data_IF_768824446268
#
_entry.id   IF_768824446268
#
_cell.length_a   1.000
_cell.length_b   1.000
_cell.length_c   1.000
_cell.angle_alpha   90.00
_cell.angle_beta   90.00
_cell.angle_gamma   90.00
#
_symmetry.space_group_name_H-M   'P 1'
#
loop_
_entity.id
_entity.type
_entity.pdbx_description
1 polymer ?
#
# COMPACT_ATOMS: atom_id res chain seq x y z
N UNK A 1 6.31 -12.34 -46.00
CA UNK A 1 4.88 -13.35 -45.41
C UNK A 1 5.69 -13.36 -44.06
N UNK A 2 4.97 -13.04 -42.74
CA UNK A 2 4.25 -12.24 -42.41
C UNK A 2 4.24 -10.83 -41.24
N UNK A 3 3.16 -10.20 -42.09
CA UNK A 3 2.82 -8.81 -40.96
C UNK A 3 2.51 -8.76 -39.86
N UNK A 4 3.80 -8.62 -38.59
CA UNK A 4 2.39 -8.78 -37.41
C UNK A 4 2.57 -6.89 -37.05
N UNK A 5 1.18 -6.64 -37.50
CA UNK A 5 0.64 -5.54 -37.05
C UNK A 5 0.95 -4.88 -35.78
N UNK A 6 1.86 -4.33 -35.29
CA UNK A 6 1.90 -3.54 -34.13
C UNK A 6 0.85 -3.03 -33.88
N UNK A 7 -0.23 -3.14 -33.38
CA UNK A 7 -1.70 -1.83 -32.74
C UNK A 7 -0.35 -1.21 -31.76
N UNK A 8 -0.14 0.83 -32.19
CA UNK A 8 0.61 1.52 -31.91
C UNK A 8 -0.84 1.94 -30.98
N UNK A 9 -0.26 1.99 -29.63
CA UNK A 9 -0.86 2.08 -28.55
C UNK A 9 -0.53 3.84 -28.98
N UNK A 10 -1.36 4.54 -29.73
CA UNK A 10 -1.62 6.18 -30.00
C UNK A 10 -1.67 6.53 -28.33
N UNK A 11 -0.28 7.34 -27.99
CA UNK A 11 -0.54 8.12 -26.92
C UNK A 11 -1.05 9.31 -27.47
N UNK A 12 -2.50 9.49 -26.53
CA UNK A 12 -3.10 10.61 -26.81
C UNK A 12 -2.36 11.66 -26.07
N UNK A 13 -1.77 12.64 -27.05
CA UNK A 13 -0.76 13.60 -26.83
C UNK A 13 -2.03 14.82 -26.15
N UNK A 14 -1.61 15.25 -24.85
CA UNK A 14 -2.56 16.28 -24.47
C UNK A 14 -2.60 17.05 -25.19
N UNK A 15 -3.62 18.14 -25.46
CA UNK A 15 -3.42 19.14 -26.94
C UNK A 15 -3.16 20.10 -26.16
N UNK A 16 -2.20 20.91 -26.86
CA UNK A 16 -1.70 22.09 -26.45
C UNK A 16 -2.44 23.29 -26.25
N UNK A 17 -2.19 23.40 -24.12
CA UNK A 17 -3.18 24.32 -23.18
C UNK A 17 -3.85 23.45 -22.38
N UNK A 18 -5.14 24.35 -21.76
CA UNK A 18 -5.89 23.21 -21.06
C UNK A 18 -7.03 23.51 -21.65
N UNK A 19 -7.23 23.07 -22.82
CA UNK A 19 -8.44 22.44 -23.64
C UNK A 19 -8.42 20.96 -23.95
N UNK A 20 -10.16 20.62 -23.86
CA UNK A 20 -9.87 18.95 -24.18
C UNK A 20 -11.35 19.36 -25.29
N UNK A 21 -10.78 18.36 -26.23
CA UNK A 21 -12.24 18.05 -26.93
C UNK A 21 -13.73 18.71 -26.23
N UNK A 22 -14.57 18.66 -26.73
CA UNK A 22 -16.16 18.96 -26.30
C UNK A 22 -16.45 17.25 -25.81
N UNK A 23 -16.22 16.57 -26.62
CA UNK A 23 -16.58 14.54 -26.56
C UNK A 23 -16.04 14.23 -25.37
N UNK A 24 -15.12 14.86 -25.15
CA UNK A 24 -13.99 14.71 -23.83
C UNK A 24 -14.08 15.67 -22.55
N UNK A 25 -14.88 16.26 -22.54
CA UNK A 25 -15.44 17.07 -21.57
C UNK A 25 -16.27 16.19 -20.57
N UNK A 26 -16.40 16.81 -19.08
CA UNK A 26 -17.04 15.72 -18.49
C UNK A 26 -18.55 16.22 -18.88
N UNK A 27 -19.29 15.50 -18.69
CA UNK A 27 -20.66 15.73 -18.90
C UNK A 27 -21.18 15.92 -17.26
N UNK A 28 -21.32 17.23 -17.05
CA UNK A 28 -21.73 17.45 -14.96
C UNK A 28 -23.29 17.36 -14.89
N UNK A 29 -23.88 17.19 -16.27
CA UNK A 29 -25.38 17.06 -16.47
C UNK A 29 -25.34 15.05 -15.30
N UNK A 30 -24.80 14.60 -15.84
CA UNK A 30 -24.99 13.14 -15.82
C UNK A 30 -25.60 12.90 -14.47
N UNK A 31 -25.97 11.55 -14.27
CA UNK A 31 -26.57 10.92 -12.89
C UNK A 31 -25.46 10.81 -11.99
N UNK A 32 -26.03 11.47 -10.89
CA UNK A 32 -25.25 11.31 -9.51
C UNK A 32 -25.49 9.94 -8.97
N UNK A 33 -24.52 9.25 -8.38
CA UNK A 33 -24.51 8.15 -7.62
C UNK A 33 -23.80 8.82 -6.02
N UNK A 34 -24.86 8.82 -5.19
CA UNK A 34 -23.83 8.62 -3.35
C UNK A 34 -22.95 7.92 -3.19
N UNK A 35 -21.86 7.74 -2.71
CA UNK A 35 -21.00 7.36 -1.99
C UNK A 35 -21.28 7.45 -0.27
N UNK A 36 -22.29 6.71 0.56
CA UNK A 36 -21.86 6.68 2.35
C UNK A 36 -20.67 6.02 2.79
N UNK A 37 -20.09 6.84 3.17
CA UNK A 37 -19.08 6.47 3.70
C UNK A 37 -18.69 7.04 5.47
N UNK A 38 -18.82 6.15 6.32
CA UNK A 38 -19.12 6.64 7.96
C UNK A 38 -20.31 7.54 8.02
N UNK A 39 -19.80 8.61 8.41
CA UNK A 39 -21.45 9.67 8.79
C UNK A 39 -21.46 10.42 7.31
N UNK A 40 -20.61 10.66 6.49
CA UNK A 40 -20.54 11.49 5.10
C UNK A 40 -21.09 10.84 4.03
N UNK A 41 -21.34 11.60 3.67
CA UNK A 41 -21.94 11.37 1.90
C UNK A 41 -21.22 12.33 0.56
N UNK A 42 -20.68 11.55 -0.21
CA UNK A 42 -19.80 11.68 -1.30
C UNK A 42 -20.89 11.86 -2.99
N UNK A 43 -20.59 12.75 -3.23
CA UNK A 43 -21.48 13.06 -4.64
C UNK A 43 -20.73 12.80 -5.77
N UNK A 44 -20.96 11.61 -6.70
CA UNK A 44 -19.90 11.53 -8.04
C UNK A 44 -20.68 11.39 -9.61
N UNK A 45 -20.33 11.92 -10.18
CA UNK A 45 -21.24 11.64 -11.66
C UNK A 45 -20.67 10.13 -11.78
N UNK A 46 -22.21 9.45 -12.22
CA UNK A 46 -22.15 8.28 -13.01
C UNK A 46 -20.99 7.64 -13.94
N UNK A 47 -20.84 8.35 -14.59
CA UNK A 47 -20.31 8.33 -16.15
C UNK A 47 -18.72 8.23 -15.36
N UNK A 48 -18.24 9.42 -14.37
CA UNK A 48 -16.82 9.29 -14.32
C UNK A 48 -16.50 8.20 -13.19
N UNK A 49 -17.79 7.64 -12.18
CA UNK A 49 -17.15 6.52 -11.27
C UNK A 49 -16.99 5.44 -11.60
N UNK A 50 -18.20 5.22 -13.18
CA UNK A 50 -18.41 4.25 -13.80
C UNK A 50 -16.95 4.46 -14.94
N UNK A 51 -16.21 5.40 -14.81
CA UNK A 51 -15.02 5.05 -16.15
C UNK A 51 -13.98 3.83 -15.91
N UNK A 52 -13.57 3.74 -15.31
CA UNK A 52 -12.20 2.57 -14.71
C UNK A 52 -12.27 1.47 -13.91
N UNK A 53 -13.51 2.09 -13.25
CA UNK A 53 -13.74 0.70 -11.82
C UNK A 53 -15.22 -0.16 -12.57
N UNK A 54 -14.47 -1.44 -12.55
CA UNK A 54 -15.48 -2.47 -12.67
C UNK A 54 -16.68 -2.77 -11.86
N UNK A 55 -15.88 -2.55 -10.54
CA UNK A 55 -16.78 -2.64 -9.74
C UNK A 55 -18.28 -1.94 -9.60
N UNK A 56 -17.99 -0.45 -9.86
CA UNK A 56 -19.18 0.81 -9.56
C UNK A 56 -19.68 0.55 -10.98
N UNK A 57 -19.19 -0.36 -12.67
CA UNK A 57 -20.32 -0.09 -13.47
C UNK A 57 -20.98 -1.42 -13.56
N UNK A 58 -20.84 -2.72 -12.45
CA UNK A 58 -21.60 -3.54 -11.94
C UNK A 58 -22.78 -3.49 -11.34
N UNK A 59 -21.90 -2.58 -10.26
CA UNK A 59 -22.96 -2.03 -9.16
C UNK A 59 -24.48 -0.84 -9.41
N UNK A 60 -23.85 -0.18 -10.37
CA UNK A 60 -25.15 0.45 -11.07
C UNK A 60 -25.74 0.64 -11.77
N UNK A 61 -25.97 -0.90 -12.47
CA UNK A 61 -26.90 -1.41 -13.27
C UNK A 61 -28.25 -1.40 -12.94
N UNK A 62 -29.19 -1.49 -13.24
CA UNK A 62 -30.53 -1.18 -12.76
C UNK A 62 -31.00 -2.72 -11.69
N UNK A 63 -30.25 -3.95 -12.51
CA UNK A 63 -30.82 -4.85 -11.81
C UNK A 63 -29.98 -5.40 -10.41
N UNK A 64 -29.03 -4.37 -10.08
CA UNK A 64 -28.58 -4.40 -8.78
C UNK A 64 -28.99 -3.30 -8.08
N UNK A 65 -29.13 -2.16 -8.61
CA UNK A 65 -29.55 -0.99 -7.81
C UNK A 65 -30.86 -0.84 -7.23
N UNK A 66 -31.67 -1.36 -7.89
CA UNK A 66 -33.03 -1.91 -7.64
C UNK A 66 -33.40 -2.79 -6.25
N UNK A 67 -32.37 -3.66 -5.96
CA UNK A 67 -32.47 -3.95 -4.29
C UNK A 67 -31.81 -3.36 -3.68
N UNK A 68 -31.11 -2.02 -3.99
CA UNK A 68 -30.73 -0.77 -2.50
C UNK A 68 -32.18 0.11 -2.11
N UNK A 69 -32.57 -0.23 -0.90
CA UNK A 69 -33.16 1.14 -0.57
C UNK A 69 -33.51 2.28 -0.87
N UNK A 70 -31.81 2.71 -1.82
CA UNK A 70 -31.85 3.62 -2.50
C UNK A 70 -30.77 3.82 -3.51
N UNK A 71 -31.50 3.33 -5.01
CA UNK A 71 -30.74 3.08 -5.98
C UNK A 71 -29.64 3.59 -6.48
N UNK A 72 -29.76 5.12 -6.17
CA UNK A 72 -28.31 6.25 -6.04
C UNK A 72 -27.27 6.23 -4.93
N UNK A 73 -28.14 5.17 -4.41
CA UNK A 73 -26.33 4.86 -3.00
C UNK A 73 -25.73 3.74 -3.13
N UNK A 74 -24.76 4.07 -2.63
CA UNK A 74 -23.27 2.78 -2.61
C UNK A 74 -23.17 2.93 -1.39
N UNK A 75 -23.54 2.34 -0.31
CA UNK A 75 -23.35 2.20 0.80
C UNK A 75 -20.96 1.52 1.02
N UNK A 76 -20.44 1.96 1.63
CA UNK A 76 -18.88 1.97 2.02
C UNK A 76 -18.59 2.75 3.47
N UNK A 77 -19.53 2.29 3.99
CA UNK A 77 -19.28 2.97 5.68
C UNK A 77 -18.14 1.82 6.09
N UNK A 78 -17.90 0.97 5.77
CA UNK A 78 -16.65 0.17 6.63
C UNK A 78 -15.66 0.26 5.97
N UNK A 79 -15.55 1.50 4.54
CA UNK A 79 -14.09 1.70 4.34
C UNK A 79 -13.67 3.36 4.51
N UNK A 80 -12.49 3.80 4.78
CA UNK A 80 -11.67 4.59 5.24
C UNK A 80 -12.61 5.78 4.84
N UNK A 81 -12.68 7.09 5.36
CA UNK A 81 -13.54 8.00 4.39
C UNK A 81 -12.10 9.10 3.97
N UNK A 82 -11.55 8.92 4.62
CA UNK A 82 -9.96 9.87 3.43
C UNK A 82 -9.97 9.47 2.16
N UNK A 83 -9.71 7.35 2.34
CA UNK A 83 -10.05 6.63 0.88
C UNK A 83 -10.82 7.38 0.24
N UNK A 84 -12.01 7.01 0.22
CA UNK A 84 -13.42 6.93 -0.36
C UNK A 84 -13.05 8.58 -1.09
N UNK A 85 -13.05 9.49 0.00
CA UNK A 85 -12.43 11.09 -0.66
C UNK A 85 -11.44 11.38 -1.60
N UNK A 86 -10.30 10.68 -0.85
CA UNK A 86 -9.12 10.54 -2.21
C UNK A 86 -9.51 9.89 -3.36
N UNK A 87 -10.14 8.61 -3.73
CA UNK A 87 -10.69 7.97 -4.51
C UNK A 87 -11.67 9.45 -5.66
N UNK A 88 -12.58 9.69 -4.79
CA UNK A 88 -13.13 10.65 -5.97
C UNK A 88 -12.70 12.20 -6.08
N UNK A 89 -11.86 12.28 -5.87
CA UNK A 89 -10.88 13.36 -6.06
C UNK A 89 -9.92 13.12 -7.43
N UNK A 90 -9.37 11.63 -7.21
CA UNK A 90 -8.41 11.35 -8.32
C UNK A 90 -9.54 10.74 -9.32
N UNK A 91 -10.37 10.55 -9.64
CA UNK A 91 -11.34 10.21 -10.31
C UNK A 91 -11.75 11.09 -11.79
N UNK A 92 -11.75 12.72 -10.42
CA UNK A 92 -12.12 13.66 -11.67
C UNK A 92 -10.70 14.64 -12.34
N UNK A 93 -9.18 14.44 -10.85
CA UNK A 93 -8.88 15.07 -11.65
C UNK A 93 -7.26 14.25 -11.95
N UNK A 94 -7.17 13.29 -11.73
CA UNK A 94 -6.30 11.77 -11.40
C UNK A 94 -4.64 12.48 -10.86
N UNK A 95 -5.33 12.94 -9.45
CA UNK A 95 -4.69 13.34 -8.98
C UNK A 95 -4.58 12.87 -7.28
N UNK A 96 -3.89 12.63 -6.36
CA UNK A 96 -4.15 11.89 -4.92
C UNK A 96 -3.60 13.10 -3.73
N UNK A 97 -4.80 13.35 -3.23
CA UNK A 97 -4.35 13.90 -1.89
C UNK A 97 -3.47 13.06 -0.94
N UNK A 98 -2.76 14.19 -0.39
CA UNK A 98 -1.72 13.32 0.21
C UNK A 98 -1.93 13.94 1.69
N UNK A 99 -1.66 13.12 2.54
CA UNK A 99 -1.70 13.60 4.66
C UNK A 99 -0.73 15.09 4.60
N UNK A 100 -1.05 15.80 5.24
CA UNK A 100 -0.50 17.19 5.21
C UNK A 100 -0.88 17.52 7.03
N UNK A 101 -0.03 18.20 7.65
CA UNK A 101 0.10 18.61 8.95
C UNK A 101 -1.07 18.84 9.48
N UNK A 102 -2.34 19.36 8.55
CA UNK A 102 -3.73 20.02 9.11
C UNK A 102 -4.64 18.45 9.29
N UNK A 103 -4.39 18.35 8.35
CA UNK A 103 -4.96 16.81 8.46
C UNK A 103 -4.61 15.38 9.28
N UNK A 104 -3.79 15.71 9.61
CA UNK A 104 -2.80 15.00 10.86
C UNK A 104 -3.65 15.26 12.22
N UNK A 105 -3.46 16.83 12.15
CA UNK A 105 -3.61 17.25 13.79
C UNK A 105 -5.55 16.95 13.89
N UNK A 106 -6.07 17.03 12.76
CA UNK A 106 -7.74 17.07 12.96
C UNK A 106 -8.22 15.55 12.90
N UNK A 107 -7.29 14.43 12.69
CA UNK A 107 -7.37 13.07 12.78
C UNK A 107 -7.85 12.67 11.68
N UNK A 108 -8.08 13.37 10.34
CA UNK A 108 -8.64 12.65 9.20
C UNK A 108 -7.99 11.17 8.86
N UNK A 109 -6.90 10.77 9.03
CA UNK A 109 -6.21 9.82 8.99
C UNK A 109 -5.95 8.66 10.15
N UNK A 110 -6.40 9.32 11.40
CA UNK A 110 -6.28 8.23 12.61
C UNK A 110 -6.41 7.07 12.17
N UNK A 111 -5.70 5.80 12.62
CA UNK A 111 -6.28 4.51 12.57
C UNK A 111 -7.49 4.36 13.42
N UNK A 112 -8.19 3.31 12.95
CA UNK A 112 -9.20 3.03 14.26
C UNK A 112 -9.12 2.14 15.23
N UNK A 113 -7.89 2.08 15.49
CA UNK A 113 -7.39 1.32 16.73
C UNK A 113 -7.23 1.91 18.09
N UNK A 114 -7.90 2.02 18.88
CA UNK A 114 -7.51 2.92 19.95
C UNK A 114 -6.54 2.56 20.63
N UNK A 115 -5.05 2.42 20.44
CA UNK A 115 -4.29 1.74 21.14
C UNK A 115 -3.51 3.15 21.77
N UNK A 116 -3.68 3.23 23.34
CA UNK A 116 -3.64 4.19 24.03
C UNK A 116 -2.04 4.68 24.13
N UNK A 117 -1.62 3.84 24.00
CA UNK A 117 0.19 3.59 24.13
C UNK A 117 1.08 3.95 23.15
N UNK A 118 0.64 4.92 22.61
CA UNK A 118 1.52 5.86 21.35
C UNK A 118 1.97 7.27 22.36
N UNK A 119 2.83 6.84 23.29
CA UNK A 119 4.00 7.94 23.71
C UNK A 119 4.81 8.52 22.31
N UNK A 120 4.51 9.88 22.08
CA UNK A 120 5.15 11.16 21.32
C UNK A 120 5.93 11.02 20.46
N UNK A 121 5.99 10.57 19.39
CA UNK A 121 7.06 10.45 18.77
C UNK A 121 6.78 12.06 17.62
N UNK A 122 8.41 12.08 17.39
CA UNK A 122 8.93 13.06 16.39
C UNK A 122 7.96 13.80 15.10
N UNK A 123 7.11 14.35 15.45
CA UNK A 123 6.70 15.56 14.61
C UNK A 123 6.80 15.05 12.70
N UNK A 124 8.29 14.42 12.46
CA UNK A 124 8.39 14.55 11.31
C UNK A 124 8.21 13.02 10.48
N UNK A 125 8.53 12.27 11.55
CA UNK A 125 8.37 10.65 11.45
C UNK A 125 6.89 10.26 11.07
N UNK A 126 5.99 11.27 11.48
CA UNK A 126 4.69 10.38 11.29
C UNK A 126 3.98 10.76 9.82
N UNK A 127 4.02 12.37 9.40
CA UNK A 127 4.08 12.34 8.04
C UNK A 127 4.08 11.96 6.87
N UNK A 128 5.33 10.83 7.24
CA UNK A 128 5.80 9.73 5.89
C UNK A 128 5.06 8.47 6.25
N UNK A 129 4.85 8.14 7.01
CA UNK A 129 4.20 6.97 7.86
C UNK A 129 2.68 7.23 7.26
N UNK A 130 2.12 7.96 7.39
CA UNK A 130 0.48 8.16 7.16
C UNK A 130 0.64 8.34 6.10
N UNK A 131 1.52 9.36 5.32
CA UNK A 131 1.26 8.71 3.96
C UNK A 131 1.61 7.76 3.31
N UNK A 132 2.20 6.39 4.06
CA UNK A 132 2.23 4.92 3.06
C UNK A 132 1.32 4.32 3.75
N UNK A 133 0.70 4.53 4.83
CA UNK A 133 -0.09 4.10 5.17
C UNK A 133 -1.32 4.15 4.37
N UNK A 134 -1.54 5.11 4.59
CA UNK A 134 -2.59 6.02 3.43
C UNK A 134 -2.51 5.76 2.24
N UNK A 135 -1.45 5.60 1.38
CA UNK A 135 -1.53 4.85 0.06
C UNK A 135 -1.80 3.85 -0.06
N UNK A 136 -1.03 2.77 0.91
CA UNK A 136 -1.65 1.34 1.25
C UNK A 136 -2.83 0.81 1.54
N UNK A 137 -3.73 1.41 2.33
CA UNK A 137 -5.03 1.48 2.50
C UNK A 137 -6.08 1.93 1.23
N UNK A 138 -5.26 3.01 0.07
CA UNK A 138 -6.10 3.18 -0.84
C UNK A 138 -5.89 1.87 -2.31
N UNK A 139 -4.79 1.74 -2.33
CA UNK A 139 -4.26 0.34 -2.46
C UNK A 139 -5.11 -0.86 -2.85
N UNK A 140 -5.58 -1.29 -1.37
CA UNK A 140 -6.46 -1.72 -1.66
C UNK A 140 -7.92 -1.63 -1.46
N UNK A 141 -8.27 -0.40 -0.84
CA UNK A 141 -9.76 -0.07 -1.71
C UNK A 141 -9.80 -0.19 -3.53
N UNK A 142 -8.31 -0.03 -3.85
CA UNK A 142 -8.60 -0.16 -5.46
C UNK A 142 -8.63 -1.37 -5.98
N UNK A 143 -8.30 -2.28 -5.24
CA UNK A 143 -8.83 -3.87 -5.06
C UNK A 143 -10.38 -3.65 -5.03
N UNK A 144 -10.81 -3.65 -4.08
CA UNK A 144 -11.75 -4.06 -3.77
C UNK A 144 -13.45 -3.07 -5.10
N UNK A 145 -12.59 -1.96 -5.74
CA UNK A 145 -13.52 -1.13 -6.31
C UNK A 145 -13.28 -2.03 -7.69
N UNK A 146 -12.09 -2.59 -8.27
CA UNK A 146 -11.22 -3.41 -9.28
C UNK A 146 -10.80 -2.20 -10.40
N UNK A 147 -10.04 -1.28 -9.59
CA UNK A 147 -9.59 0.13 -10.40
C UNK A 147 -8.28 0.31 -10.52
N UNK A 148 -7.78 -0.57 -11.75
CA UNK A 148 -6.43 -0.38 -12.37
C UNK A 148 -5.43 0.38 -12.21
N UNK A 149 -6.23 1.67 -12.56
CA UNK A 149 -5.74 2.73 -13.18
C UNK A 149 -5.45 3.50 -11.66
N UNK A 150 -6.13 3.51 -10.83
CA UNK A 150 -6.39 4.32 -9.61
C UNK A 150 -5.08 3.31 -8.96
N UNK A 151 -5.01 1.77 -8.89
CA UNK A 151 -3.95 1.21 -8.12
C UNK A 151 -2.36 1.30 -9.19
N UNK A 152 -2.20 1.44 -10.16
CA UNK A 152 -0.98 2.28 -10.73
C UNK A 152 -0.52 3.48 -10.20
N UNK A 153 -1.64 4.32 -10.31
CA UNK A 153 -1.33 5.97 -9.92
C UNK A 153 -0.41 5.54 -8.50
N UNK A 154 -1.39 4.16 -7.61
CA UNK A 154 -0.73 4.51 -6.56
C UNK A 154 0.41 4.11 -6.30
N UNK A 155 0.75 2.92 -6.60
CA UNK A 155 2.08 2.54 -7.12
C UNK A 155 3.06 3.25 -7.56
N UNK A 156 2.66 4.59 -8.49
CA UNK A 156 3.69 5.27 -8.73
C UNK A 156 4.28 6.36 -7.75
N UNK A 157 3.11 6.42 -6.55
CA UNK A 157 3.28 7.23 -5.91
C UNK A 157 3.87 6.81 -4.66
N UNK A 158 4.02 5.15 -4.38
CA UNK A 158 4.14 4.76 -3.61
C UNK A 158 5.85 4.62 -3.90
N UNK A 159 6.46 4.04 -5.36
CA UNK A 159 8.03 4.55 -5.65
C UNK A 159 8.30 5.79 -5.84
N UNK A 160 7.65 6.61 -6.00
CA UNK A 160 7.92 8.56 -5.51
C UNK A 160 8.59 8.37 -4.77
N UNK A 161 7.51 8.20 -3.25
CA UNK A 161 8.08 8.22 -2.11
C UNK A 161 9.29 7.73 -1.49
N UNK A 162 9.60 6.24 -1.80
CA UNK A 162 10.59 5.53 -1.78
C UNK A 162 11.62 6.19 -2.01
N UNK A 163 11.85 6.60 -3.45
CA UNK A 163 12.73 7.38 -4.01
C UNK A 163 13.19 8.93 -3.61
N UNK A 164 12.23 9.20 -2.76
CA UNK A 164 12.30 10.85 -2.60
C UNK A 164 12.95 10.36 -1.09
N UNK A 165 12.74 9.39 -0.25
CA UNK A 165 13.16 9.94 1.42
C UNK A 165 14.26 8.92 1.30
N UNK A 166 14.42 7.41 0.92
CA UNK A 166 15.29 6.12 0.96
C UNK A 166 15.19 5.37 2.02
N UNK A 167 13.46 5.71 2.18
CA UNK A 167 12.96 4.40 2.90
C UNK A 167 12.00 3.83 2.43
N UNK A 168 11.99 2.44 3.02
CA UNK A 168 10.33 1.19 2.65
C UNK A 168 9.43 1.85 3.30
N UNK A 169 8.88 1.23 2.82
CA UNK A 169 7.08 1.29 3.76
C UNK A 169 7.24 1.36 5.03
N UNK A 170 6.58 1.74 5.97
CA UNK A 170 6.35 1.04 7.14
C UNK A 170 5.79 -0.38 7.82
N UNK A 171 6.10 -1.16 8.95
CA UNK A 171 5.96 -2.64 8.81
C UNK A 171 3.93 -2.37 8.72
N UNK A 172 3.45 -1.24 9.09
CA UNK A 172 2.14 -1.28 9.08
C UNK A 172 1.67 -0.97 7.31
N UNK A 173 2.06 -0.16 7.17
CA UNK A 173 1.89 -0.19 5.68
C UNK A 173 1.83 -0.97 4.54
N UNK A 174 3.13 -2.06 4.57
CA UNK A 174 3.12 -3.52 4.50
C UNK A 174 1.91 -4.29 4.80
N UNK A 175 2.31 -4.75 5.68
CA UNK A 175 0.97 -5.52 6.24
C UNK A 175 -0.58 -5.50 5.76
N UNK A 176 -0.70 -3.67 5.84
CA UNK A 176 -2.30 -3.54 4.75
C UNK A 176 -2.01 -4.38 3.69
N UNK A 177 -0.95 -4.01 3.04
CA UNK A 177 -0.77 -4.32 1.90
C UNK A 177 -0.76 -5.87 1.66
N UNK A 178 -0.36 -6.11 2.60
CA UNK A 178 -0.37 -8.13 2.30
C UNK A 178 -1.97 -8.48 2.91
N UNK A 179 -2.10 -8.05 3.80
CA UNK A 179 -3.88 -8.41 4.38
C UNK A 179 -4.60 -7.94 2.93
N UNK A 180 -4.54 -6.82 2.21
CA UNK A 180 -5.86 -6.52 1.56
C UNK A 180 -5.26 -6.91 -0.04
N UNK A 181 -4.67 -7.94 -0.06
CA UNK A 181 -4.36 -7.72 -1.85
C UNK A 181 -3.77 -9.62 -1.70
N UNK A 182 -4.54 -10.18 -2.81
CA UNK A 182 -4.08 -11.45 -3.64
C UNK A 182 -2.39 -11.72 -3.39
N UNK A 183 -2.36 -13.18 -3.64
CA UNK A 183 -0.56 -13.54 -3.37
C UNK A 183 0.48 -12.92 -4.95
N UNK A 184 -0.37 -12.80 -5.88
CA UNK A 184 0.21 -12.45 -7.26
C UNK A 184 -0.28 -10.91 -7.76
N UNK A 185 -0.49 -10.36 -6.32
CA UNK A 185 -0.72 -8.86 -6.46
C UNK A 185 0.46 -7.90 -6.92
N UNK A 186 0.74 -6.70 -8.10
CA UNK A 186 1.96 -6.49 -8.25
C UNK A 186 1.99 -5.36 -6.72
N UNK A 187 1.70 -4.68 -5.87
CA UNK A 187 2.22 -4.24 -4.67
C UNK A 187 2.99 -5.14 -3.66
N UNK A 188 2.99 -6.53 -3.55
CA UNK A 188 3.48 -7.74 -3.07
C UNK A 188 4.68 -7.55 -3.50
N UNK A 189 4.52 -7.52 -4.94
CA UNK A 189 6.17 -7.87 -5.62
C UNK A 189 6.97 -6.44 -5.36
N UNK A 190 6.29 -5.29 -5.42
CA UNK A 190 6.97 -4.15 -5.42
C UNK A 190 7.32 -3.68 -3.60
N UNK A 191 6.63 -4.34 -2.77
CA UNK A 191 7.30 -4.55 -1.33
C UNK A 191 8.54 -5.47 -1.18
N UNK A 192 8.37 -6.66 -1.79
CA UNK A 192 9.47 -7.69 -2.16
C UNK A 192 10.88 -7.03 -2.67
N UNK A 193 10.81 -6.28 -3.81
CA UNK A 193 11.69 -5.91 -4.49
C UNK A 193 12.60 -4.50 -3.58
N UNK A 194 11.59 -3.98 -2.60
CA UNK A 194 11.75 -2.88 -1.84
C UNK A 194 12.92 -3.50 -0.52
N UNK A 195 12.22 -4.63 -0.10
CA UNK A 195 12.98 -5.61 0.92
C UNK A 195 14.66 -5.71 0.39
N UNK A 196 14.26 -6.39 -1.24
CA UNK A 196 15.77 -7.17 -1.75
C UNK A 196 16.85 -6.00 -1.63
N UNK A 197 15.79 -4.87 -2.34
CA UNK A 197 17.05 -3.64 -2.71
C UNK A 197 17.05 -2.67 -1.88
N UNK A 198 16.48 -2.33 -0.15
CA UNK A 198 16.69 -1.41 0.40
C UNK A 198 17.39 -2.06 2.05
N UNK A 199 17.09 -3.53 2.25
CA UNK A 199 17.05 -4.03 3.75
C UNK A 199 18.87 -3.74 3.88
N UNK A 200 19.07 -2.96 4.90
CA UNK A 200 20.08 -3.22 5.80
C UNK A 200 20.46 -3.10 6.80
N UNK A 201 20.84 -4.48 7.50
CA UNK A 201 21.14 -4.35 9.42
C UNK A 201 21.32 -2.90 9.97
N UNK A 202 22.49 -2.11 9.55
CA UNK A 202 22.39 -0.86 9.96
C UNK A 202 21.35 0.69 10.07
N UNK A 203 20.26 0.26 9.25
CA UNK A 203 18.65 0.67 9.85
C UNK A 203 17.98 0.09 10.95
N UNK A 204 18.09 -0.65 11.26
CA UNK A 204 17.63 -1.72 12.03
C UNK A 204 16.65 -2.73 11.61
N UNK A 205 16.28 -3.31 10.24
CA UNK A 205 15.30 -4.20 9.86
C UNK A 205 15.81 -5.38 10.16
N UNK A 206 16.55 -6.06 10.91
CA UNK A 206 16.76 -7.57 11.62
C UNK A 206 15.84 -7.20 12.84
N UNK A 207 15.23 -6.25 13.72
CA UNK A 207 14.88 -6.09 14.55
C UNK A 207 13.34 -5.85 14.01
N UNK A 208 13.02 -5.52 12.91
CA UNK A 208 11.77 -5.13 12.27
C UNK A 208 11.17 -6.42 11.81
N UNK A 209 12.03 -7.50 11.36
CA UNK A 209 11.65 -8.69 10.52
C UNK A 209 9.90 -9.51 11.55
N UNK A 210 9.90 -8.93 12.84
CA UNK A 210 8.74 -10.10 13.37
C UNK A 210 7.45 -9.51 13.22
N UNK A 211 7.60 -7.88 12.97
CA UNK A 211 6.36 -7.19 12.80
C UNK A 211 5.87 -7.56 11.46
N UNK A 212 6.00 -8.12 10.80
CA UNK A 212 5.47 -8.34 9.41
C UNK A 212 4.78 -9.53 9.68
N UNK A 213 4.14 -9.91 8.43
CA UNK A 213 3.17 -11.26 8.18
C UNK A 213 4.04 -12.17 7.52
N UNK A 214 3.99 -13.41 8.18
CA UNK A 214 4.30 -14.52 7.65
C UNK A 214 4.26 -14.66 6.22
N UNK A 215 3.71 -14.43 5.50
CA UNK A 215 3.67 -14.28 3.60
C UNK A 215 5.03 -13.39 3.49
N UNK A 216 4.92 -12.62 3.93
CA UNK A 216 5.95 -11.08 3.33
C UNK A 216 7.09 -11.90 4.04
N UNK A 217 6.98 -12.07 5.01
CA UNK A 217 8.73 -12.76 5.38
C UNK A 217 9.25 -13.99 4.39
N UNK A 218 8.07 -14.81 3.98
CA UNK A 218 8.37 -16.10 3.38
C UNK A 218 9.14 -15.55 2.11
N UNK A 219 7.90 -14.62 1.15
CA UNK A 219 8.13 -13.71 0.17
C UNK A 219 9.31 -13.11 0.06
N UNK A 220 9.81 -12.01 0.96
CA UNK A 220 10.98 -11.86 1.43
C UNK A 220 12.74 -12.68 1.32
N UNK A 221 12.27 -13.81 2.05
CA UNK A 221 13.48 -14.63 2.05
C UNK A 221 13.50 -15.41 0.75
N UNK A 222 12.70 -15.73 0.12
CA UNK A 222 12.94 -16.54 -1.06
C UNK A 222 13.29 -15.36 -1.95
N UNK A 223 13.00 -14.33 -1.89
CA UNK A 223 13.40 -13.21 -3.24
C UNK A 223 14.88 -12.87 -2.61
N UNK A 224 15.38 -12.68 -1.55
CA UNK A 224 16.72 -12.43 -0.83
C UNK A 224 17.94 -13.64 -1.14
N UNK A 225 16.82 -14.98 -1.39
CA UNK A 225 18.16 -16.43 -1.29
C UNK A 225 18.10 -16.46 -2.87
N UNK A 226 17.41 -16.03 -3.23
CA UNK A 226 17.52 -15.57 -5.06
C UNK A 226 18.10 -14.86 -5.51
N UNK A 227 18.19 -13.80 -5.05
CA UNK A 227 19.21 -12.16 -5.34
C UNK A 227 20.94 -12.34 -4.35
N UNK A 228 20.30 -13.02 -3.29
CA UNK A 228 21.97 -13.12 -2.80
C UNK A 228 23.10 -13.90 -3.30
N UNK A 229 24.42 -13.57 -3.52
CA UNK A 229 25.67 -14.06 -3.59
C UNK A 229 25.80 -15.40 -2.88
N UNK A 230 25.73 -16.53 -3.39
CA UNK A 230 26.24 -17.64 -2.58
C UNK A 230 27.69 -17.73 -1.75
N UNK A 231 27.47 -17.58 -0.16
CA UNK A 231 28.54 -17.03 0.92
C UNK A 231 29.88 -18.05 0.27
N UNK A 232 30.90 -17.66 0.44
CA UNK A 232 32.31 -18.58 0.15
C UNK A 232 32.40 -19.54 1.67
N UNK A 233 32.33 -18.25 2.55
CA UNK A 233 32.70 -18.61 3.83
C UNK A 233 31.80 -19.00 4.85
N UNK A 234 31.46 -20.31 5.28
CA UNK A 234 31.07 -21.53 6.11
C UNK A 234 31.53 -21.08 7.57
N UNK A 235 31.01 -20.43 8.59
CA UNK A 235 30.85 -20.18 9.99
C UNK A 235 31.36 -21.27 10.75
N UNK A 236 30.15 -22.80 10.09
CA UNK A 236 30.91 -24.09 11.01
C UNK A 236 31.75 -25.02 10.72
N UNK A 237 32.59 -24.25 9.29
CA UNK A 237 34.05 -24.61 9.00
C UNK A 237 34.71 -23.80 9.43
N UNK A 238 34.97 -22.56 9.41
CA UNK A 238 35.48 -21.89 10.36
C UNK A 238 35.68 -21.52 11.59
N UNK A 239 34.60 -22.09 12.01
CA UNK A 239 34.62 -22.45 13.80
C UNK A 239 33.87 -22.84 14.07
N UNK A 240 33.34 -24.56 13.97
CA UNK A 240 32.81 -25.33 14.41
C UNK A 240 32.31 -24.95 16.05
N UNK A 241 33.15 -24.85 17.13
CA UNK A 241 33.23 -24.69 18.01
C UNK A 241 32.27 -23.59 18.94
N UNK A 242 32.01 -22.63 18.13
CA UNK A 242 31.09 -21.88 18.10
C UNK A 242 29.52 -21.67 18.76
N UNK A 243 28.99 -23.51 18.03
CA UNK A 243 28.07 -24.02 18.40
C UNK A 243 27.82 -25.22 19.45
N UNK A 244 28.83 -25.60 19.90
CA UNK A 244 29.04 -26.63 20.70
C UNK A 244 28.79 -25.76 22.50
N UNK A 245 27.57 -26.52 23.27
CA UNK A 245 27.59 -26.22 24.48
C UNK A 245 28.60 -26.13 25.40
N UNK A 246 28.56 -24.79 26.24
CA UNK A 246 29.58 -24.45 27.04
C UNK A 246 29.23 -25.11 28.32
N UNK A 247 29.72 -26.51 28.83
CA UNK A 247 29.49 -27.02 29.78
C UNK A 247 29.97 -26.25 30.97
N UNK A 248 28.79 -25.72 31.88
CA UNK A 248 28.56 -24.96 32.60
C UNK A 248 29.63 -25.34 34.13
N UNK A 249 30.12 -26.34 34.24
CA UNK A 249 31.17 -27.21 34.85
C UNK A 249 32.08 -26.65 35.84
N UNK A 250 32.72 -25.36 35.07
CA UNK A 250 33.86 -24.97 35.92
C UNK A 250 33.77 -24.38 36.29
N UNK A 251 32.60 -23.24 36.89
CA UNK A 251 32.19 -22.78 38.15
C UNK A 251 32.75 -23.15 39.08
N UNK A 252 31.70 -24.58 39.49
CA UNK A 252 31.79 -25.30 40.71
C UNK A 252 33.18 -25.49 41.25
N UNK A 253 33.82 -25.53 40.95
CA UNK A 253 35.60 -25.79 41.40
C UNK A 253 36.26 -25.08 41.70
N UNK A 254 35.60 -23.12 40.79
CA UNK A 254 36.19 -22.23 41.70
C UNK A 254 35.23 -21.61 43.26
N UNK A 255 34.41 -22.38 43.49
CA UNK A 255 33.98 -22.10 44.72
C UNK A 255 34.30 -22.91 45.93
N UNK A 256 34.36 -24.44 45.79
CA UNK A 256 34.95 -25.83 46.59
C UNK A 256 36.40 -24.99 46.97
N UNK A 257 36.93 -24.33 46.84
CA UNK A 257 38.14 -24.19 47.11
C UNK A 257 38.89 -22.80 48.12
N UNK A 258 37.50 -22.54 48.79
CA UNK A 258 37.56 -20.96 49.47
C UNK A 258 36.87 -21.44 50.65
N UNK A 259 37.51 -22.90 50.91
CA UNK A 259 36.76 -23.01 52.72
C UNK A 259 37.66 -23.51 53.30
#
# INVERSE_FOLDING_TARGET
>A
MASHDTTSIEKISKPAGARVPWASAVDLSDRIIKLSVGQDTIKVHEKILCATSEFFKKATKSEWAESRPDPDTMDLTDDHPAVVKAYANWLYFRTLPTPDEHSLANGTFKADCEDEDMTKIDDNHDLMDETQIFLARAYVFGEKVIDNQFKDTIIDCMIACTVKFGDCPSHTAMNILYQGTLANSPARRLIVDFWVYCAHDSKGWAGSVKLHTPELIADALEAIVRKRPFPKNRPWEESPEQYHEKNQVEDIAALSTSS
#
